data_IF_547833264415
#
_entry.id   IF_547833264415
#
_cell.length_a   1.000
_cell.length_b   1.000
_cell.length_c   1.000
_cell.angle_alpha   90.00
_cell.angle_beta   90.00
_cell.angle_gamma   90.00
#
_symmetry.space_group_name_H-M   'P 1'
#
loop_
_entity.id
_entity.type
_entity.pdbx_description
1 polymer ?
#
# COMPACT_ATOMS: atom_id res chain seq x y z
N UNK A 1 2.21 -17.13 -27.04
CA UNK A 1 2.70 -16.52 -26.41
C UNK A 1 4.38 -17.20 -26.02
N UNK A 2 5.20 -15.35 -26.54
CA UNK A 2 6.65 -15.72 -26.40
C UNK A 2 6.96 -14.89 -24.95
N UNK A 3 7.21 -15.67 -24.09
CA UNK A 3 7.62 -15.27 -22.87
C UNK A 3 9.42 -14.85 -22.84
N UNK A 4 9.77 -13.57 -22.92
CA UNK A 4 10.69 -12.75 -23.10
C UNK A 4 11.74 -13.77 -21.75
N UNK A 5 13.00 -13.81 -21.82
CA UNK A 5 13.38 -14.76 -20.77
C UNK A 5 14.52 -14.02 -20.30
N UNK A 6 15.26 -12.95 -20.21
CA UNK A 6 15.91 -12.52 -19.40
C UNK A 6 15.19 -10.87 -18.79
N UNK A 7 13.71 -10.71 -18.23
CA UNK A 7 13.21 -9.88 -17.65
C UNK A 7 13.94 -9.78 -16.19
N UNK A 8 14.50 -8.86 -15.62
CA UNK A 8 15.00 -8.58 -14.46
C UNK A 8 13.98 -8.79 -13.42
N UNK A 9 13.84 -8.97 -12.53
CA UNK A 9 12.65 -8.43 -11.34
C UNK A 9 12.20 -7.10 -11.34
N UNK A 10 10.93 -6.71 -11.64
CA UNK A 10 10.74 -5.58 -11.66
C UNK A 10 10.81 -4.76 -9.83
N UNK A 11 11.96 -3.69 -10.03
CA UNK A 11 12.36 -3.48 -9.06
C UNK A 11 11.74 -1.88 -9.11
N UNK A 12 10.79 -1.70 -7.88
CA UNK A 12 10.37 -0.46 -7.75
C UNK A 12 11.02 0.52 -7.77
N UNK A 13 11.97 0.35 -7.19
CA UNK A 13 12.69 1.87 -6.90
C UNK A 13 13.35 2.41 -8.01
N UNK A 14 13.41 1.09 -9.35
CA UNK A 14 13.99 2.10 -10.92
C UNK A 14 12.72 2.52 -11.72
N UNK A 15 11.50 1.68 -11.55
CA UNK A 15 9.94 2.46 -12.30
C UNK A 15 9.92 3.87 -11.60
N UNK A 16 9.91 3.59 -9.90
CA UNK A 16 9.89 5.10 -9.44
C UNK A 16 11.11 5.90 -9.90
N UNK A 17 12.11 5.85 -10.40
CA UNK A 17 13.02 7.00 -10.70
C UNK A 17 12.46 7.23 -11.95
N UNK A 18 11.95 6.73 -12.88
CA UNK A 18 11.65 6.92 -14.17
C UNK A 18 10.34 8.15 -13.96
N UNK A 19 9.80 8.50 -13.18
CA UNK A 19 9.11 9.69 -12.62
C UNK A 19 9.95 10.79 -12.75
N UNK A 20 9.56 12.23 -13.14
CA UNK A 20 10.16 13.23 -13.27
C UNK A 20 9.91 13.93 -11.55
N UNK A 21 10.75 13.85 -10.68
CA UNK A 21 10.74 13.52 -9.38
C UNK A 21 10.27 15.41 -8.92
N UNK A 22 10.38 16.77 -9.67
CA UNK A 22 9.72 18.02 -9.51
C UNK A 22 8.32 18.21 -10.08
N UNK A 23 7.76 16.95 -10.38
CA UNK A 23 6.67 17.33 -11.03
C UNK A 23 5.23 16.45 -10.12
N UNK A 24 5.94 15.28 -9.21
CA UNK A 24 4.86 14.21 -8.61
C UNK A 24 5.15 14.68 -7.49
N UNK A 25 4.43 14.82 -6.96
CA UNK A 25 4.26 14.81 -5.16
C UNK A 25 3.80 13.47 -4.53
N UNK A 26 3.33 12.69 -5.01
CA UNK A 26 3.36 11.41 -4.68
C UNK A 26 3.02 10.43 -5.48
N UNK A 27 3.27 9.15 -5.71
CA UNK A 27 3.72 7.97 -6.32
C UNK A 27 2.86 6.56 -5.30
N UNK A 28 1.39 6.57 -5.71
CA UNK A 28 0.76 5.03 -5.58
C UNK A 28 1.04 3.97 -5.65
N UNK A 29 1.41 2.94 -5.38
CA UNK A 29 1.92 1.79 -5.83
C UNK A 29 0.92 0.84 -5.30
N UNK A 30 0.36 -0.24 -6.34
CA UNK A 30 -0.42 -1.60 -6.36
C UNK A 30 0.32 -2.20 -6.53
N UNK A 31 0.67 -3.57 -5.15
CA UNK A 31 1.35 -4.82 -5.77
C UNK A 31 2.72 -4.71 -4.74
N UNK A 32 3.76 -4.93 -5.01
CA UNK A 32 5.37 -4.96 -4.50
C UNK A 32 5.21 -5.38 -3.26
N UNK A 33 3.94 -6.70 -2.29
CA UNK A 33 3.59 -6.54 -1.03
C UNK A 33 4.99 -6.50 -0.10
N UNK A 34 6.09 -7.32 -0.77
CA UNK A 34 7.72 -7.10 0.05
C UNK A 34 8.67 -6.07 0.12
N UNK A 35 8.02 -5.07 -0.90
CA UNK A 35 9.17 -4.10 -1.01
C UNK A 35 8.39 -2.93 0.68
N UNK A 36 10.05 -2.86 1.17
CA UNK A 36 10.37 -2.59 2.04
C UNK A 36 9.81 -0.94 2.40
N UNK A 37 8.58 -0.15 1.55
CA UNK A 37 8.06 1.21 1.23
C UNK A 37 6.18 1.22 2.34
N UNK A 38 6.10 1.91 2.84
CA UNK A 38 5.17 2.25 3.59
C UNK A 38 3.87 2.25 2.78
N UNK A 39 2.69 1.67 3.71
CA UNK A 39 1.94 1.10 2.63
C UNK A 39 0.37 0.32 3.53
N UNK A 40 -0.60 1.08 2.94
CA UNK A 40 -1.63 0.55 3.60
C UNK A 40 -2.11 -0.98 3.12
N UNK A 41 -3.07 -1.81 4.44
CA UNK A 41 -3.28 -3.04 4.33
C UNK A 41 -4.96 -2.84 3.61
N UNK A 42 -5.00 -3.38 2.48
CA UNK A 42 -6.93 -3.81 2.55
C UNK A 42 -7.16 -4.97 2.83
N UNK A 43 -7.76 -4.93 4.23
CA UNK A 43 -8.24 -6.57 4.69
C UNK A 43 -9.84 -6.29 4.85
N UNK A 44 -10.60 -7.33 3.96
CA UNK A 44 -11.57 -7.86 4.03
C UNK A 44 -12.48 -8.88 4.48
N UNK A 45 -13.19 -8.96 4.95
CA UNK A 45 -13.70 -10.14 6.07
C UNK A 45 -13.77 -11.31 5.46
N UNK A 46 -14.69 -11.57 4.15
CA UNK A 46 -14.84 -12.26 3.12
C UNK A 46 -13.68 -13.16 2.95
N UNK A 47 -12.64 -12.64 2.82
CA UNK A 47 -11.07 -12.82 1.99
C UNK A 47 -10.74 -14.47 2.87
N UNK A 48 -11.11 -14.47 4.17
CA UNK A 48 -10.34 -15.13 5.48
C UNK A 48 -9.08 -15.34 5.69
N UNK A 49 -8.46 -14.58 5.24
CA UNK A 49 -6.75 -14.69 5.65
C UNK A 49 -6.86 -13.71 6.36
N UNK A 50 -5.45 -14.16 7.68
CA UNK A 50 -5.17 -13.58 8.97
C UNK A 50 -4.97 -11.98 8.97
N UNK A 51 -5.34 -11.21 8.95
CA UNK A 51 -4.87 -9.89 9.46
C UNK A 51 -3.29 -10.12 9.93
N UNK A 52 -2.84 -10.50 10.80
CA UNK A 52 -1.48 -10.98 11.25
C UNK A 52 -0.19 -11.14 10.29
N UNK A 53 -0.90 -11.90 8.94
CA UNK A 53 0.21 -12.46 7.85
C UNK A 53 0.59 -11.12 6.90
N UNK A 54 -0.42 -10.76 7.60
CA UNK A 54 -0.19 -9.23 6.38
C UNK A 54 0.44 -7.87 6.79
N UNK A 55 0.61 -8.05 8.23
CA UNK A 55 1.22 -6.72 8.93
C UNK A 55 2.72 -6.63 9.00
N UNK A 56 3.55 -5.42 8.78
CA UNK A 56 4.71 -5.56 8.78
C UNK A 56 5.35 -4.41 9.37
N UNK A 57 6.72 -4.09 9.57
CA UNK A 57 7.29 -2.79 10.32
C UNK A 57 7.06 -1.36 9.36
N UNK A 58 6.81 -1.59 7.93
CA UNK A 58 6.14 -0.52 6.59
C UNK A 58 4.63 -0.12 6.80
N UNK A 59 3.55 -1.24 7.36
CA UNK A 59 1.98 -0.88 7.68
C UNK A 59 1.87 0.44 8.57
N UNK A 60 1.42 1.47 7.56
CA UNK A 60 1.05 2.73 8.30
C UNK A 60 -0.12 2.67 8.99
N UNK A 61 -0.97 2.11 8.25
CA UNK A 61 -2.90 1.76 8.15
C UNK A 61 -2.94 0.47 7.95
N UNK A 62 -3.83 0.08 8.15
CA UNK A 62 -5.65 -0.99 7.61
C UNK A 62 -6.92 -0.31 7.73
N UNK A 63 -7.06 -0.22 6.44
CA UNK A 63 -8.73 -0.16 5.62
C UNK A 63 -9.36 -1.58 5.69
N UNK A 64 -10.39 -1.33 6.11
CA UNK A 64 -11.25 -2.77 6.51
C UNK A 64 -12.56 -2.34 6.57
N UNK A 65 -13.36 -3.78 6.30
CA UNK A 65 -14.71 -3.58 6.31
C UNK A 65 -15.78 -3.97 7.43
N UNK A 66 -14.44 -4.43 8.10
CA UNK A 66 -15.00 -4.24 9.67
C UNK A 66 -14.24 -3.45 10.93
N UNK A 67 -14.56 -3.62 12.10
CA UNK A 67 -13.95 -3.54 12.87
C UNK A 67 -13.01 -4.66 13.66
N UNK A 68 -11.50 -4.10 13.50
CA UNK A 68 -10.09 -4.65 13.45
C UNK A 68 -9.40 -4.43 15.08
N UNK A 69 -8.72 -5.10 15.42
CA UNK A 69 -8.73 -5.30 16.90
C UNK A 69 -6.97 -5.33 16.77
N UNK A 70 -6.71 -3.93 16.21
CA UNK A 70 -5.33 -3.16 15.35
C UNK A 70 -4.62 -1.97 15.68
N UNK A 71 -3.29 -2.14 16.41
CA UNK A 71 -3.05 -0.82 17.74
C UNK A 71 -2.92 0.26 16.36
N UNK A 72 -2.66 0.45 15.30
CA UNK A 72 -2.19 1.38 14.70
C UNK A 72 -3.51 2.05 14.06
N UNK A 73 -3.32 2.76 12.58
CA UNK A 73 -4.23 3.73 11.90
C UNK A 73 -5.52 2.46 11.58
N UNK A 74 -6.86 3.19 11.51
CA UNK A 74 -8.17 2.21 10.96
C UNK A 74 -8.59 3.06 10.04
N UNK A 75 -8.78 2.57 9.16
CA UNK A 75 -10.03 3.59 8.23
C UNK A 75 -10.67 2.32 7.91
N UNK A 76 -12.15 3.04 7.11
CA UNK A 76 -13.04 2.27 6.75
C UNK A 76 -12.60 1.90 5.13
N UNK A 77 -12.43 0.85 4.48
CA UNK A 77 -12.25 0.36 2.98
C UNK A 77 -13.34 1.07 1.91
N UNK A 78 -14.81 0.92 2.87
CA UNK A 78 -15.90 1.67 1.97
C UNK A 78 -15.86 3.50 2.16
N UNK A 79 -15.10 3.83 2.77
CA UNK A 79 -14.78 5.21 2.63
C UNK A 79 -13.69 5.63 1.77
N UNK A 80 -13.52 6.33 1.07
CA UNK A 80 -11.85 6.52 0.15
C UNK A 80 -12.37 8.30 0.32
N UNK A 81 -12.86 8.68 0.81
CA UNK A 81 -12.42 10.58 0.83
C UNK A 81 -12.11 10.04 2.33
N UNK A 82 -12.10 9.25 3.46
CA UNK A 82 -11.12 9.45 4.46
C UNK A 82 -10.04 8.47 4.50
N UNK A 83 -9.73 7.97 3.53
CA UNK A 83 -8.81 7.38 3.11
C UNK A 83 -7.52 8.09 2.69
N UNK A 84 -7.82 9.29 1.20
CA UNK A 84 -7.57 10.40 0.94
C UNK A 84 -7.00 11.06 2.10
N UNK A 85 -7.66 11.54 2.91
CA UNK A 85 -7.39 12.53 4.05
C UNK A 85 -6.34 11.88 4.64
N UNK A 86 -6.11 10.62 4.94
CA UNK A 86 -5.51 9.89 5.83
C UNK A 86 -3.97 10.16 5.01
N UNK A 87 -4.02 9.87 4.20
CA UNK A 87 -2.81 9.88 3.30
C UNK A 87 -2.00 11.35 2.94
N UNK A 88 -3.33 12.17 3.21
CA UNK A 88 -2.52 13.74 2.77
C UNK A 88 -2.19 13.97 4.25
N UNK A 89 -2.62 13.79 5.30
CA UNK A 89 -2.03 13.73 6.70
C UNK A 89 -1.15 13.51 7.46
N UNK A 90 -0.91 11.86 6.40
CA UNK A 90 0.64 10.98 6.53
C UNK A 90 2.29 11.29 5.84
N UNK A 91 1.91 12.16 4.49
CA UNK A 91 3.31 13.00 4.16
C UNK A 91 2.99 13.89 4.53
N UNK A 92 2.43 15.08 5.57
CA UNK A 92 2.65 16.27 5.98
C UNK A 92 3.13 15.97 7.70
N UNK A 93 3.51 14.66 7.90
CA UNK A 93 4.02 14.62 9.24
C UNK A 93 5.45 14.31 9.04
#
# INVERSE_FOLDING_TARGET
MTETPEQQPLNLHYLASRFDHNNVDLILVEGFKHEPVSKIILYRAEIGRPLEEMLDKHVIAVASDRALDFAGERLDINDPPSIAEFIVRWLNK
#
